data_IF_906569776311
#
_entry.id   IF_906569776311
#
_cell.length_a   1.000
_cell.length_b   1.000
_cell.length_c   1.000
_cell.angle_alpha   90.00
_cell.angle_beta   90.00
_cell.angle_gamma   90.00
#
_symmetry.space_group_name_H-M   'P 1'
#
loop_
_entity.id
_entity.type
_entity.pdbx_description
1 polymer ?
#
# COMPACT_ATOMS: atom_id res chain seq x y z
N UNK A 1 20.97 1.41 -12.28
CA UNK A 1 19.99 0.49 -10.95
C UNK A 1 18.45 1.15 -10.89
N UNK A 2 17.95 0.11 -11.43
CA UNK A 2 16.83 0.67 -10.35
C UNK A 2 16.67 0.32 -8.94
N UNK A 3 16.43 1.38 -8.17
CA UNK A 3 16.20 1.65 -6.38
C UNK A 3 15.15 0.40 -6.39
N UNK A 4 15.43 -0.08 -5.55
CA UNK A 4 14.64 -1.12 -5.04
C UNK A 4 13.35 -0.76 -3.71
N UNK A 5 12.14 -0.71 -4.12
CA UNK A 5 10.82 -0.31 -3.16
C UNK A 5 11.38 -1.16 -1.69
N UNK A 6 11.15 -0.18 -0.49
CA UNK A 6 11.16 -1.24 0.59
C UNK A 6 9.57 -1.01 1.32
N UNK A 7 9.76 -1.33 2.38
CA UNK A 7 8.46 -1.43 2.91
C UNK A 7 8.26 0.11 3.28
N UNK A 8 8.96 0.56 4.00
CA UNK A 8 9.17 2.20 4.16
C UNK A 8 8.60 3.39 3.29
N UNK A 9 9.54 2.55 1.78
CA UNK A 9 8.17 3.58 0.71
C UNK A 9 7.10 3.18 0.57
N UNK A 10 6.15 2.19 0.57
CA UNK A 10 5.24 1.18 0.80
C UNK A 10 4.35 2.39 1.62
N UNK A 11 5.16 2.10 2.86
CA UNK A 11 4.35 3.05 4.05
C UNK A 11 3.88 4.32 4.00
N UNK A 12 4.84 5.04 3.85
CA UNK A 12 5.41 6.47 3.40
C UNK A 12 4.29 6.88 2.11
N UNK A 13 3.71 6.13 1.08
CA UNK A 13 2.99 6.36 0.04
C UNK A 13 1.78 6.41 0.56
N UNK A 14 1.33 4.88 1.18
CA UNK A 14 0.03 4.74 1.97
C UNK A 14 -0.48 5.70 2.86
N UNK A 15 0.74 6.06 3.89
CA UNK A 15 0.21 7.53 5.04
C UNK A 15 0.33 8.33 4.23
N UNK A 16 0.58 9.16 3.30
CA UNK A 16 -0.06 10.28 2.42
C UNK A 16 -1.06 10.22 1.75
N UNK A 17 -1.44 9.32 1.15
CA UNK A 17 -2.68 9.23 0.07
C UNK A 17 -3.77 8.87 1.01
N UNK A 18 -3.39 8.72 2.54
CA UNK A 18 -4.92 7.93 3.20
C UNK A 18 -5.79 8.71 3.18
N UNK A 19 -5.88 10.11 3.10
CA UNK A 19 -7.48 11.14 3.27
C UNK A 19 -7.98 10.65 1.95
N UNK A 20 -6.99 11.13 0.41
CA UNK A 20 -7.24 10.99 -0.38
C UNK A 20 -8.13 10.25 -1.57
N UNK A 21 -8.32 8.84 -0.60
CA UNK A 21 -8.92 7.93 -1.06
C UNK A 21 -10.37 7.54 -0.43
N UNK A 22 -11.34 6.90 -0.72
CA UNK A 22 -12.66 6.54 -0.27
C UNK A 22 -12.71 5.99 1.27
N UNK A 23 -11.80 4.53 1.00
CA UNK A 23 -11.57 3.74 1.94
C UNK A 23 -9.79 3.31 1.53
N UNK A 24 -9.69 2.75 3.06
CA UNK A 24 -8.00 1.94 2.74
C UNK A 24 -8.03 0.79 1.43
N UNK A 25 -8.92 0.41 1.95
CA UNK A 25 -8.97 -1.13 0.13
C UNK A 25 -8.97 -0.09 -0.89
N UNK A 26 -9.53 0.99 -1.15
CA UNK A 26 -9.41 1.51 -2.35
C UNK A 26 -8.14 2.43 -2.68
N UNK A 27 -7.26 2.87 -1.70
CA UNK A 27 -5.79 3.19 -1.49
C UNK A 27 -5.12 1.51 -1.48
N UNK A 28 -5.67 0.84 -1.04
CA UNK A 28 -4.82 -0.73 -1.15
C UNK A 28 -4.11 -1.01 -2.32
N UNK A 29 -5.52 -0.91 -3.18
CA UNK A 29 -5.82 -1.76 -4.89
C UNK A 29 -5.24 -0.82 -5.18
N UNK A 30 -5.02 0.59 -5.06
CA UNK A 30 -4.24 1.41 -6.30
C UNK A 30 -3.12 1.77 -5.80
N UNK A 31 -2.19 1.65 -4.68
CA UNK A 31 -1.14 1.22 -4.32
C UNK A 31 0.00 -0.07 -5.02
N UNK A 32 -0.78 -1.24 -5.35
CA UNK A 32 -0.77 -2.71 -5.59
C UNK A 32 -0.85 -2.24 -7.62
N UNK A 33 -1.36 -1.64 -8.13
CA UNK A 33 -1.89 -1.39 -9.20
C UNK A 33 -0.77 -0.69 -9.82
N UNK A 34 -0.15 0.78 -8.84
CA UNK A 34 0.53 1.27 -9.60
C UNK A 34 2.24 0.28 -9.32
N UNK A 35 2.32 -0.62 -8.41
CA UNK A 35 3.84 -0.88 -8.44
C UNK A 35 3.33 -2.31 -9.10
N UNK A 36 2.37 -3.05 -9.58
CA UNK A 36 2.41 -3.97 -10.36
C UNK A 36 1.16 -3.80 -11.35
N UNK A 37 1.29 -2.92 -12.33
CA UNK A 37 0.13 -2.74 -13.36
C UNK A 37 -0.25 -4.18 -14.18
N UNK A 38 -0.98 -4.89 -13.82
CA UNK A 38 -1.91 -5.98 -14.88
C UNK A 38 -1.03 -7.13 -14.28
N UNK A 39 -0.49 -7.25 -13.21
CA UNK A 39 0.10 -8.51 -12.95
C UNK A 39 -0.37 -8.93 -12.46
N UNK A 40 -0.38 -10.78 -11.99
CA UNK A 40 -1.17 -11.60 -11.00
C UNK A 40 -0.64 -11.25 -10.08
N UNK A 41 -1.73 -11.86 -8.91
CA UNK A 41 -1.19 -11.47 -7.67
C UNK A 41 0.12 -12.20 -7.06
N UNK A 42 1.18 -11.18 -6.41
CA UNK A 42 2.57 -11.94 -6.13
C UNK A 42 2.60 -11.74 -4.74
N UNK A 43 3.71 -12.02 -4.20
CA UNK A 43 4.33 -11.94 -2.95
C UNK A 43 4.35 -10.21 -2.88
N UNK A 44 4.56 -8.77 -4.11
CA UNK A 44 4.68 -8.16 -3.69
C UNK A 44 3.03 -7.18 -3.54
N UNK A 45 1.99 -8.29 -3.87
CA UNK A 45 0.62 -7.79 -3.43
C UNK A 45 0.67 -7.86 -2.19
N UNK A 46 1.08 -9.19 -1.44
CA UNK A 46 0.70 -9.55 0.11
C UNK A 46 1.14 -8.59 0.62
N UNK A 47 2.20 -7.93 0.54
CA UNK A 47 3.32 -6.86 1.10
C UNK A 47 2.70 -5.71 1.57
N UNK A 48 2.41 -5.70 0.06
CA UNK A 48 0.99 -4.24 0.20
C UNK A 48 -0.11 -4.45 1.17
N UNK A 49 -0.64 -5.38 1.26
CA UNK A 49 -1.87 -5.56 1.79
C UNK A 49 -1.44 -5.53 3.40
N UNK A 50 -0.22 -6.51 3.60
CA UNK A 50 0.44 -6.92 5.60
C UNK A 50 0.48 -5.43 5.75
N UNK A 51 1.17 -4.77 4.92
CA UNK A 51 1.92 -3.20 4.88
C UNK A 51 0.14 -2.35 5.53
N UNK A 52 -0.64 -2.45 4.74
CA UNK A 52 -1.84 -1.66 4.12
C UNK A 52 -2.47 -1.71 5.92
N UNK A 53 -2.91 -3.25 6.35
CA UNK A 53 -3.09 -3.47 7.65
C UNK A 53 -2.91 -3.27 8.71
N UNK A 54 -1.74 -3.23 8.82
CA UNK A 54 -0.63 -2.77 10.01
C UNK A 54 -0.77 -0.94 10.60
N UNK A 55 -0.56 -0.83 9.33
CA UNK A 55 -1.15 0.97 8.90
C UNK A 55 -2.61 0.93 9.92
N UNK A 56 -3.53 0.50 9.51
CA UNK A 56 -4.87 0.79 9.58
C UNK A 56 -4.94 0.06 11.69
N UNK A 57 -4.20 -0.71 11.88
CA UNK A 57 -4.27 -1.53 13.35
C UNK A 57 -3.06 -0.16 14.13
N UNK A 58 -2.69 0.32 13.77
CA UNK A 58 -1.76 1.62 14.28
C UNK A 58 -2.14 2.89 14.48
N UNK A 59 -3.13 2.94 14.05
CA UNK A 59 -3.90 4.15 13.87
C UNK A 59 -5.54 3.70 14.01
N UNK A 60 -5.72 3.51 15.50
CA UNK A 60 -7.18 3.41 15.38
C UNK A 60 -7.68 4.99 15.08
N UNK A 61 -8.99 4.58 14.73
CA UNK A 61 -9.63 5.47 13.97
C UNK A 61 -10.29 6.82 14.93
N UNK A 62 -9.63 7.76 14.39
CA UNK A 62 -10.18 8.75 14.62
C UNK A 62 -11.13 9.17 15.35
#
# INVERSE_FOLDING_TARGET
MRRQITDEDIRAFLRKNWVNYPSQIALMQETIRLLWPGGAPTNGHERVVRLCLEEITYRPSA
#
